data_IF_184233606768
#
_entry.id   IF_184233606768
#
_cell.length_a   1.000
_cell.length_b   1.000
_cell.length_c   1.000
_cell.angle_alpha   90.00
_cell.angle_beta   90.00
_cell.angle_gamma   90.00
#
_symmetry.space_group_name_H-M   'P 1'
#
loop_
_entity.id
_entity.type
_entity.pdbx_description
1 polymer ?
#
# COMPACT_ATOMS: atom_id res chain seq x y z
N UNK A 1 26.67 -6.36 -74.01
CA UNK A 1 25.58 -7.20 -72.82
C UNK A 1 26.31 -7.71 -71.73
N UNK A 2 27.39 -8.57 -72.04
CA UNK A 2 27.97 -8.68 -71.34
C UNK A 2 29.16 -8.33 -70.05
N UNK A 3 29.66 -7.50 -70.90
CA UNK A 3 30.26 -6.18 -69.61
C UNK A 3 29.75 -5.78 -68.44
N UNK A 4 28.30 -4.87 -68.65
CA UNK A 4 27.54 -4.44 -68.00
C UNK A 4 27.13 -5.47 -66.80
N UNK A 5 26.77 -6.68 -66.98
CA UNK A 5 26.74 -7.69 -66.02
C UNK A 5 27.89 -7.89 -65.22
N UNK A 6 28.83 -8.11 -65.27
CA UNK A 6 30.44 -8.60 -64.99
C UNK A 6 30.49 -7.03 -63.89
N UNK A 7 30.37 -6.12 -64.17
CA UNK A 7 29.97 -4.99 -62.99
C UNK A 7 29.13 -4.72 -62.48
N UNK A 8 28.03 -5.17 -62.50
CA UNK A 8 26.80 -5.20 -61.95
C UNK A 8 26.63 -6.62 -60.54
N UNK A 9 27.60 -7.58 -60.64
CA UNK A 9 27.98 -8.64 -60.38
C UNK A 9 29.62 -8.37 -59.19
N UNK A 10 30.13 -7.31 -59.55
CA UNK A 10 31.29 -7.26 -58.58
C UNK A 10 31.19 -6.46 -57.63
N UNK A 11 29.88 -5.29 -58.23
CA UNK A 11 28.87 -4.68 -57.17
C UNK A 11 28.41 -5.00 -56.37
N UNK A 12 27.48 -5.91 -57.09
CA UNK A 12 26.64 -6.84 -55.51
C UNK A 12 27.62 -7.15 -54.75
N UNK A 13 29.35 -8.29 -55.11
CA UNK A 13 29.97 -8.47 -54.26
C UNK A 13 30.52 -8.27 -53.19
N UNK A 14 31.13 -6.93 -53.58
CA UNK A 14 31.30 -5.98 -52.97
C UNK A 14 29.78 -5.23 -51.79
N UNK A 15 29.29 -4.94 -52.02
CA UNK A 15 27.90 -4.70 -51.08
C UNK A 15 27.64 -5.92 -50.14
N UNK A 16 27.79 -6.98 -50.44
CA UNK A 16 27.82 -8.36 -49.42
C UNK A 16 28.89 -8.37 -49.21
N UNK A 17 30.41 -8.36 -49.09
CA UNK A 17 31.13 -7.89 -48.26
C UNK A 17 31.69 -7.31 -47.61
N UNK A 18 30.90 -6.07 -47.80
CA UNK A 18 30.90 -4.69 -46.32
C UNK A 18 29.88 -4.64 -45.77
N UNK A 19 28.60 -6.04 -45.91
CA UNK A 19 27.44 -6.33 -45.18
C UNK A 19 27.48 -6.94 -43.67
N UNK A 20 28.81 -7.82 -43.84
CA UNK A 20 29.87 -8.53 -42.60
C UNK A 20 30.77 -7.97 -41.89
N UNK A 21 31.21 -6.90 -42.45
CA UNK A 21 31.95 -6.41 -41.15
C UNK A 21 30.79 -5.62 -40.06
N UNK A 22 30.14 -6.07 -39.42
CA UNK A 22 29.42 -5.94 -38.30
C UNK A 22 30.57 -6.36 -37.34
N UNK A 23 30.49 -5.04 -36.86
CA UNK A 23 31.22 -5.06 -35.11
C UNK A 23 31.90 -6.45 -34.40
N UNK A 24 32.94 -7.03 -34.98
CA UNK A 24 33.32 -7.58 -34.07
C UNK A 24 33.48 -6.35 -32.44
N UNK A 25 32.50 -7.05 -31.47
CA UNK A 25 32.52 -6.66 -30.21
C UNK A 25 34.39 -6.44 -29.83
N UNK A 26 34.64 -6.10 -30.20
CA UNK A 26 36.12 -5.88 -29.23
C UNK A 26 36.05 -6.11 -28.22
N UNK A 27 36.56 -7.54 -27.40
CA UNK A 27 36.46 -8.41 -26.15
C UNK A 27 36.52 -7.12 -25.24
N UNK A 28 35.36 -6.65 -24.46
CA UNK A 28 35.20 -5.42 -23.60
C UNK A 28 35.90 -6.37 -22.11
N UNK A 29 37.21 -6.02 -22.08
CA UNK A 29 37.68 -5.83 -20.72
C UNK A 29 36.53 -6.13 -19.82
N UNK A 30 36.73 -7.02 -18.84
CA UNK A 30 35.94 -6.89 -17.56
C UNK A 30 35.44 -5.87 -17.18
N UNK A 31 34.33 -5.40 -17.26
CA UNK A 31 33.60 -4.24 -16.66
C UNK A 31 34.42 -3.27 -15.56
N UNK A 32 35.06 -2.35 -15.50
CA UNK A 32 35.39 -1.81 -14.17
C UNK A 32 33.99 -1.38 -13.29
N UNK A 33 32.69 -2.02 -13.98
CA UNK A 33 31.48 -2.08 -13.26
C UNK A 33 30.94 -3.70 -13.56
N UNK A 34 31.81 -4.67 -13.46
CA UNK A 34 31.85 -5.74 -13.21
C UNK A 34 31.91 -6.46 -11.84
N UNK A 35 31.31 -5.77 -11.03
CA UNK A 35 30.70 -6.41 -9.90
C UNK A 35 30.32 -7.94 -9.83
N UNK A 36 30.84 -8.50 -10.06
CA UNK A 36 30.62 -10.33 -10.28
C UNK A 36 30.49 -10.53 -8.80
N UNK A 37 30.78 -10.37 -7.83
CA UNK A 37 30.36 -10.04 -6.43
C UNK A 37 30.14 -8.71 -5.99
N UNK A 38 29.18 -8.39 -5.92
CA UNK A 38 29.11 -6.82 -4.94
C UNK A 38 29.79 -7.35 -3.68
N UNK A 39 31.13 -6.93 -3.75
CA UNK A 39 32.00 -7.33 -2.70
C UNK A 39 31.73 -6.26 -1.35
N UNK A 40 30.76 -6.65 -0.96
CA UNK A 40 30.20 -6.00 0.35
C UNK A 40 30.95 -5.58 1.45
N UNK A 41 31.45 -4.25 1.47
CA UNK A 41 32.81 -4.07 2.09
C UNK A 41 32.49 -4.22 3.91
N UNK A 42 32.81 -5.36 3.94
CA UNK A 42 32.88 -6.16 5.55
C UNK A 42 33.26 -4.99 6.05
N UNK A 43 34.37 -4.30 6.34
CA UNK A 43 34.36 -3.30 7.41
C UNK A 43 33.16 -2.55 7.26
N UNK A 44 31.85 -2.05 6.83
CA UNK A 44 31.12 -1.08 7.31
C UNK A 44 30.41 -1.50 8.21
N UNK A 45 29.80 -0.69 9.32
CA UNK A 45 29.09 -0.86 9.98
C UNK A 45 27.76 -1.07 9.74
N UNK A 46 27.06 -1.02 8.14
CA UNK A 46 26.03 -1.59 7.29
C UNK A 46 26.05 -2.87 7.01
N UNK A 47 27.55 -3.12 7.06
CA UNK A 47 27.22 -4.90 6.27
C UNK A 47 26.49 -5.67 6.43
N UNK A 48 26.25 -5.84 7.77
CA UNK A 48 24.75 -6.90 7.98
C UNK A 48 23.60 -7.04 7.28
N UNK A 49 23.33 -5.60 7.12
CA UNK A 49 22.11 -4.76 6.94
C UNK A 49 22.24 -5.38 5.20
N UNK A 50 23.45 -4.68 4.71
CA UNK A 50 23.69 -4.87 2.93
C UNK A 50 23.54 -6.15 2.74
N UNK A 51 24.19 -7.41 3.52
CA UNK A 51 24.09 -8.80 3.21
C UNK A 51 22.80 -9.28 3.51
N UNK A 52 22.20 -9.15 4.68
CA UNK A 52 20.49 -8.89 4.67
C UNK A 52 19.73 -8.77 3.23
N UNK A 53 19.95 -7.59 3.13
CA UNK A 53 19.40 -6.89 1.61
C UNK A 53 19.40 -7.79 0.27
N UNK A 54 20.72 -7.91 0.57
CA UNK A 54 21.21 -8.76 -0.91
C UNK A 54 20.90 -10.49 -1.17
N UNK A 55 20.72 -10.93 0.08
CA UNK A 55 20.56 -12.62 0.46
C UNK A 55 18.87 -12.82 0.45
N UNK A 56 18.10 -11.67 0.77
CA UNK A 56 16.88 -11.96 0.98
C UNK A 56 15.61 -11.11 0.11
N UNK A 57 16.50 -9.70 -0.85
CA UNK A 57 15.58 -9.24 -1.80
C UNK A 57 16.32 -9.67 -3.08
N UNK A 58 18.05 -9.31 -3.53
CA UNK A 58 18.21 -9.15 -4.49
C UNK A 58 18.82 -10.24 -5.57
N UNK A 59 18.81 -11.09 -4.66
CA UNK A 59 18.92 -12.86 -4.96
C UNK A 59 17.90 -12.63 -5.56
N UNK A 60 17.14 -13.44 -4.43
CA UNK A 60 15.56 -14.22 -5.08
C UNK A 60 15.02 -13.76 -5.98
N UNK A 61 14.90 -11.87 -5.90
CA UNK A 61 13.67 -11.31 -6.56
C UNK A 61 14.45 -10.24 -7.92
N UNK A 62 15.34 -10.28 -7.89
CA UNK A 62 16.38 -8.68 -8.28
C UNK A 62 15.49 -7.63 -8.06
N UNK A 63 15.77 -7.25 -6.47
CA UNK A 63 15.03 -6.05 -6.10
C UNK A 63 16.36 -5.37 -5.44
N UNK A 64 16.59 -4.47 -5.51
CA UNK A 64 17.23 -3.38 -4.74
C UNK A 64 16.71 -2.63 -4.04
N UNK A 65 16.80 -2.87 -2.84
CA UNK A 65 16.63 -2.05 -1.56
C UNK A 65 17.10 -0.87 -0.87
N UNK A 66 16.94 0.56 -1.22
CA UNK A 66 18.02 1.22 -1.68
C UNK A 66 17.47 2.28 0.42
N UNK A 67 18.40 1.99 1.46
CA UNK A 67 17.64 2.71 2.44
C UNK A 67 19.55 4.06 2.32
N UNK A 68 19.99 4.23 1.95
CA UNK A 68 20.88 5.02 1.90
C UNK A 68 21.15 6.00 0.70
N UNK A 69 20.10 7.67 1.17
CA UNK A 69 19.52 8.81 0.21
C UNK A 69 21.18 8.73 -0.09
N UNK A 70 20.56 8.66 -2.07
CA UNK A 70 21.27 9.21 -2.81
C UNK A 70 21.17 10.49 -3.81
N UNK A 71 21.73 11.80 -3.86
CA UNK A 71 21.06 12.63 -4.60
C UNK A 71 21.14 13.08 -6.19
N UNK A 72 21.50 11.69 -6.39
CA UNK A 72 20.49 10.98 -7.85
C UNK A 72 19.29 10.66 -7.73
N UNK A 73 18.24 11.42 -7.83
CA UNK A 73 17.30 10.49 -7.83
C UNK A 73 16.00 10.46 -6.82
N UNK A 74 16.63 11.78 -5.79
CA UNK A 74 15.50 12.11 -4.84
C UNK A 74 15.07 13.29 -5.58
N UNK A 75 13.58 13.66 -5.20
CA UNK A 75 12.86 15.05 -5.38
C UNK A 75 14.38 16.40 -5.10
N UNK A 76 14.98 16.82 -5.92
CA UNK A 76 15.77 17.96 -5.44
C UNK A 76 14.88 19.43 -5.30
N UNK A 77 13.81 19.00 -5.38
CA UNK A 77 12.48 20.29 -5.09
C UNK A 77 11.84 19.89 -3.62
N UNK A 78 12.34 18.99 -2.80
CA UNK A 78 11.57 18.75 -1.56
C UNK A 78 13.17 18.47 -0.37
N UNK A 79 13.20 19.06 0.72
CA UNK A 79 13.84 18.61 1.70
C UNK A 79 13.74 17.70 2.39
N UNK A 80 14.00 16.11 1.64
CA UNK A 80 14.02 15.11 2.46
C UNK A 80 15.47 14.36 3.10
N UNK A 81 15.10 13.76 4.04
CA UNK A 81 16.05 12.99 5.05
C UNK A 81 16.29 11.57 4.59
N UNK A 82 17.55 10.96 4.80
CA UNK A 82 17.46 9.80 4.74
C UNK A 82 17.39 9.13 6.10
N UNK A 83 16.70 7.88 5.78
CA UNK A 83 16.07 6.91 7.34
C UNK A 83 17.11 6.51 8.07
N UNK A 84 17.17 6.97 8.85
CA UNK A 84 18.47 6.19 10.09
C UNK A 84 18.49 4.55 10.15
N UNK A 85 19.71 3.85 10.35
CA UNK A 85 20.24 2.40 10.26
C UNK A 85 19.20 1.80 10.97
N UNK A 86 19.12 2.25 12.11
CA UNK A 86 17.75 1.13 12.95
C UNK A 86 16.73 1.17 12.23
N UNK A 87 15.48 2.35 11.70
CA UNK A 87 14.39 2.29 11.00
C UNK A 87 14.65 1.64 9.84
N UNK A 88 16.14 1.49 9.11
CA UNK A 88 16.20 0.92 7.88
C UNK A 88 16.06 -0.58 8.14
N UNK A 89 16.89 -0.87 9.43
CA UNK A 89 16.92 -2.44 9.42
C UNK A 89 15.43 -3.29 9.85
N UNK A 90 14.70 -2.16 10.91
CA UNK A 90 13.37 -2.67 11.00
C UNK A 90 12.63 -2.48 10.04
N UNK A 91 12.49 -1.47 8.87
CA UNK A 91 11.57 -1.50 7.85
C UNK A 91 11.98 -2.46 6.98
N UNK A 92 13.18 -3.52 6.76
CA UNK A 92 13.90 -4.32 5.76
C UNK A 92 13.22 -5.61 6.17
N UNK A 93 13.41 -5.81 7.64
CA UNK A 93 13.02 -7.20 8.39
C UNK A 93 11.02 -7.63 8.12
N UNK A 94 10.54 -6.16 8.42
CA UNK A 94 9.29 -6.19 8.83
C UNK A 94 8.47 -6.16 6.66
N UNK A 95 9.38 -5.76 6.13
CA UNK A 95 9.14 -5.78 4.64
C UNK A 95 9.25 -7.10 4.14
N UNK A 96 10.33 -7.74 4.61
CA UNK A 96 10.32 -9.07 4.45
C UNK A 96 9.10 -10.17 5.54
N UNK A 97 8.97 -9.65 6.24
CA UNK A 97 7.87 -10.81 7.17
C UNK A 97 6.70 -10.56 7.24
N UNK A 98 6.43 -9.58 6.90
CA UNK A 98 4.96 -8.77 6.32
C UNK A 98 4.45 -8.90 5.34
N UNK A 99 4.99 -8.81 4.22
CA UNK A 99 5.02 -8.59 2.72
C UNK A 99 5.57 -9.82 1.67
N UNK A 100 7.14 -9.75 1.79
CA UNK A 100 7.62 -10.69 0.50
C UNK A 100 7.45 -12.17 1.22
N UNK A 101 7.50 -12.85 2.17
CA UNK A 101 7.41 -14.03 2.75
C UNK A 101 5.74 -15.05 2.81
N UNK A 102 4.81 -13.75 2.54
CA UNK A 102 3.54 -13.98 2.92
C UNK A 102 3.29 -13.91 1.19
N UNK A 103 3.38 -13.19 0.19
CA UNK A 103 3.20 -13.51 -0.94
C UNK A 103 4.31 -14.97 -1.85
N UNK A 104 5.12 -15.25 -0.97
CA UNK A 104 5.78 -16.52 -1.16
C UNK A 104 4.99 -17.39 -0.65
N UNK A 105 4.75 -17.75 0.24
CA UNK A 105 3.75 -18.73 0.65
C UNK A 105 2.83 -19.14 -0.45
N UNK A 106 2.03 -17.86 0.00
CA UNK A 106 0.46 -18.25 -1.18
C UNK A 106 0.36 -17.82 -2.57
N UNK A 107 1.90 -17.33 -3.36
CA UNK A 107 2.22 -17.37 -4.97
C UNK A 107 2.41 -18.04 -5.57
N UNK A 108 2.48 -18.54 -6.56
CA UNK A 108 3.52 -19.35 -7.21
C UNK A 108 5.21 -18.74 -6.95
N UNK A 109 6.22 -19.92 -7.22
CA UNK A 109 7.74 -19.66 -6.89
C UNK A 109 8.06 -18.53 -7.79
N UNK A 110 7.23 -18.54 -9.07
CA UNK A 110 7.83 -17.37 -10.10
C UNK A 110 7.20 -15.80 -9.86
N UNK A 111 5.83 -15.88 -9.10
CA UNK A 111 4.99 -14.64 -8.59
C UNK A 111 6.20 -13.74 -8.20
N UNK A 112 6.69 -13.57 -7.48
CA UNK A 112 7.47 -12.54 -6.98
C UNK A 112 8.45 -12.24 -7.68
N UNK A 113 9.11 -12.90 -8.30
CA UNK A 113 10.33 -12.81 -9.13
C UNK A 113 9.65 -12.02 -10.83
N UNK A 114 8.96 -12.34 -11.17
CA UNK A 114 8.14 -11.80 -12.00
C UNK A 114 7.39 -10.50 -12.03
N UNK A 115 6.77 -10.13 -10.70
CA UNK A 115 6.20 -9.24 -10.22
C UNK A 115 6.49 -8.39 -9.20
N UNK A 116 7.58 -8.54 -8.76
CA UNK A 116 8.66 -7.34 -7.83
C UNK A 116 8.63 -6.33 -8.12
N UNK A 117 8.58 -5.05 -7.62
CA UNK A 117 9.53 -3.93 -8.31
C UNK A 117 10.99 -4.27 -8.50
N UNK A 118 11.26 -3.59 -9.32
CA UNK A 118 12.52 -3.65 -8.87
C UNK A 118 13.56 -2.98 -7.73
N UNK A 119 13.09 -1.96 -7.47
CA UNK A 119 13.44 -0.73 -6.58
C UNK A 119 12.74 -0.67 -5.06
N UNK A 120 12.90 -0.55 -3.91
CA UNK A 120 12.34 -0.23 -2.86
C UNK A 120 13.29 0.51 -2.24
N UNK A 121 12.84 1.83 -2.17
CA UNK A 121 13.24 3.28 -1.62
C UNK A 121 12.85 3.75 -0.54
N UNK A 122 13.74 3.93 0.20
CA UNK A 122 13.37 4.36 1.53
C UNK A 122 13.79 5.78 2.38
N UNK A 123 13.00 6.51 2.30
CA UNK A 123 13.55 7.89 2.44
C UNK A 123 13.05 8.45 4.10
N UNK A 124 13.45 8.71 5.14
CA UNK A 124 13.75 8.99 6.20
C UNK A 124 12.52 10.10 6.46
N UNK A 125 12.20 11.08 6.27
CA UNK A 125 11.28 11.86 6.13
C UNK A 125 9.98 11.90 5.57
N UNK A 126 9.26 12.61 6.16
CA UNK A 126 7.28 13.01 5.22
C UNK A 126 8.23 14.15 4.06
N UNK A 127 7.14 13.08 3.07
CA UNK A 127 6.80 14.06 1.64
C UNK A 127 5.69 15.09 1.53
N UNK A 128 6.09 16.16 1.79
CA UNK A 128 4.85 17.16 1.70
C UNK A 128 4.48 17.73 0.53
N UNK A 129 3.44 17.72 0.11
CA UNK A 129 3.12 18.50 -1.05
C UNK A 129 2.20 20.15 -0.77
N UNK A 130 3.50 20.88 -0.70
CA UNK A 130 3.02 22.15 -0.31
C UNK A 130 2.05 22.88 -1.01
N UNK A 131 1.44 22.50 -1.99
CA UNK A 131 0.36 23.01 -2.85
C UNK A 131 -1.14 22.89 -2.78
N UNK A 132 -0.71 21.44 -1.95
CA UNK A 132 -2.41 20.69 -1.56
C UNK A 132 -2.14 20.28 0.02
N UNK A 133 -1.77 20.66 0.50
CA UNK A 133 -1.28 20.58 2.24
C UNK A 133 -1.15 18.98 2.43
N UNK A 134 -1.42 17.77 1.74
CA UNK A 134 -1.37 17.08 1.62
C UNK A 134 -0.05 16.04 1.90
N UNK A 135 -0.16 15.00 2.73
CA UNK A 135 1.61 13.98 2.72
C UNK A 135 1.26 12.79 1.74
N UNK A 136 2.48 12.90 0.99
CA UNK A 136 2.80 11.52 0.04
C UNK A 136 3.26 10.56 0.89
N UNK A 137 2.45 9.65 0.95
CA UNK A 137 3.21 8.61 2.21
C UNK A 137 3.89 7.33 0.88
N UNK A 138 3.55 7.12 -0.62
CA UNK A 138 4.38 6.98 -1.40
C UNK A 138 4.39 7.02 -2.82
N UNK A 139 5.17 6.60 -3.82
CA UNK A 139 4.75 6.60 -4.90
C UNK A 139 5.78 5.26 -5.98
N UNK A 140 4.65 5.11 -6.99
CA UNK A 140 5.16 4.25 -7.49
C UNK A 140 5.78 5.01 -9.26
N UNK A 141 6.78 4.73 -9.54
CA UNK A 141 7.36 5.64 -10.41
C UNK A 141 7.49 4.58 -11.62
N UNK A 142 6.35 4.58 -12.51
CA UNK A 142 6.50 3.14 -13.84
C UNK A 142 6.22 2.02 -13.35
N UNK A 143 5.67 1.62 -12.60
CA UNK A 143 5.94 0.14 -12.14
C UNK A 143 6.85 -0.59 -11.55
N UNK A 144 8.17 0.28 -11.54
CA UNK A 144 9.23 -0.47 -11.46
C UNK A 144 9.95 0.06 -10.07
N UNK A 145 9.87 1.27 -9.29
CA UNK A 145 10.32 1.51 -8.11
C UNK A 145 9.16 1.73 -6.87
N UNK A 146 9.18 1.61 -5.75
CA UNK A 146 8.40 1.83 -5.11
C UNK A 146 8.95 3.14 -3.97
N UNK A 147 8.75 4.20 -3.72
CA UNK A 147 9.18 4.65 -2.56
C UNK A 147 8.35 4.93 -1.81
N UNK A 148 9.22 4.67 -0.09
CA UNK A 148 8.54 5.07 0.83
C UNK A 148 9.13 6.12 2.26
N UNK A 149 8.14 6.72 1.97
CA UNK A 149 8.52 8.13 2.95
C UNK A 149 8.03 7.70 4.82
N UNK A 150 8.87 8.94 5.22
CA UNK A 150 8.27 8.60 6.65
C UNK A 150 9.14 7.97 7.47
N UNK A 151 10.09 7.12 7.28
CA UNK A 151 10.34 5.80 7.49
C UNK A 151 11.03 5.87 9.13
N UNK A 152 11.74 7.27 8.82
CA UNK A 152 12.13 7.45 10.71
C UNK A 152 10.95 7.84 11.92
N UNK A 153 9.68 7.65 11.37
CA UNK A 153 8.59 7.48 11.92
C UNK A 153 8.17 6.30 12.43
N UNK A 154 8.63 5.41 11.94
CA UNK A 154 8.43 3.66 11.65
C UNK A 154 8.51 3.31 13.42
N UNK A 155 7.08 2.88 13.62
CA UNK A 155 6.69 2.06 15.10
C UNK A 155 5.84 0.96 15.22
N UNK A 156 6.86 -0.03 15.36
CA UNK A 156 6.25 -1.24 15.04
C UNK A 156 5.40 -1.69 16.25
N UNK A 157 5.23 -0.75 17.19
CA UNK A 157 4.20 -1.11 18.51
C UNK A 157 2.90 -0.38 18.60
N UNK A 158 2.89 0.57 17.48
CA UNK A 158 1.87 1.20 16.48
C UNK A 158 1.44 0.57 15.04
N UNK A 159 0.60 -0.80 14.74
CA UNK A 159 0.15 -1.44 14.01
C UNK A 159 -0.34 -0.75 12.65
N UNK A 160 -1.66 0.42 13.22
CA UNK A 160 -2.21 1.24 12.13
C UNK A 160 -1.49 1.66 11.63
N UNK A 161 -0.80 2.79 12.46
CA UNK A 161 0.82 3.61 11.99
C UNK A 161 1.60 2.76 10.65
N UNK A 162 1.99 1.88 10.98
CA UNK A 162 2.96 0.86 10.57
C UNK A 162 2.11 0.41 9.00
N UNK A 163 0.87 0.04 9.17
CA UNK A 163 0.21 -0.29 8.22
C UNK A 163 -0.34 0.95 6.89
N UNK A 164 -1.03 2.28 7.63
CA UNK A 164 -1.50 3.44 7.06
C UNK A 164 -0.03 4.14 6.21
N UNK A 165 1.26 4.07 6.84
CA UNK A 165 2.45 4.30 6.17
C UNK A 165 3.14 3.90 5.36
N UNK A 166 2.87 2.49 5.75
CA UNK A 166 3.92 1.60 4.83
C UNK A 166 3.13 0.48 3.86
N UNK A 167 2.40 -0.02 5.24
CA UNK A 167 2.28 -1.97 4.26
C UNK A 167 0.89 -1.54 3.44
N UNK A 168 -0.18 -0.66 3.57
CA UNK A 168 -0.57 0.18 2.62
C UNK A 168 -0.34 0.34 1.47
N UNK A 169 0.77 0.91 1.98
CA UNK A 169 1.40 1.78 0.03
C UNK A 169 1.66 1.15 -0.30
N UNK A 170 2.75 -0.14 0.38
CA UNK A 170 3.59 -1.17 -0.88
C UNK A 170 1.96 -2.21 -1.22
N UNK A 171 1.05 -2.48 -0.42
CA UNK A 171 0.24 -3.42 -1.50
C UNK A 171 -0.55 -2.46 -2.06
N UNK A 172 -0.87 -1.16 -2.40
CA UNK A 172 -1.19 -0.24 -2.85
C UNK A 172 -0.23 -0.06 -4.37
N UNK A 173 1.01 0.29 -4.21
CA UNK A 173 1.76 0.28 -4.88
C UNK A 173 2.13 -1.17 -6.20
N UNK A 174 1.77 -2.30 -5.23
CA UNK A 174 2.38 -3.68 -5.80
C UNK A 174 0.72 -3.99 -6.55
N UNK A 175 -0.26 -3.07 -6.35
CA UNK A 175 -1.58 -3.78 -7.09
C UNK A 175 -1.43 -2.68 -8.41
N UNK A 176 -0.80 -1.60 -8.29
CA UNK A 176 -0.28 -0.68 -10.01
C UNK A 176 0.45 -2.29 -10.56
N UNK A 177 1.40 -2.67 -10.05
CA UNK A 177 2.82 -3.18 -10.99
C UNK A 177 1.65 -4.79 -11.46
N UNK A 178 1.02 -4.93 -10.56
CA UNK A 178 -0.02 -5.93 -10.93
C UNK A 178 -0.89 -5.90 -12.48
N UNK A 179 -1.70 -4.72 -11.99
CA UNK A 179 -2.53 -3.79 -12.74
C UNK A 179 -1.88 -3.56 -14.38
N UNK A 180 -0.55 -3.33 -14.05
CA UNK A 180 0.26 -3.10 -15.45
C UNK A 180 0.43 -4.44 -16.72
N UNK A 181 0.88 -5.49 -15.49
CA UNK A 181 0.97 -6.63 -16.39
C UNK A 181 -0.02 -7.83 -16.60
N UNK A 182 -1.34 -7.56 -16.19
CA UNK A 182 -2.83 -7.90 -16.39
C UNK A 182 -3.53 -7.08 -16.01
N UNK A 183 -4.21 -6.26 -16.94
CA UNK A 183 -5.22 -5.29 -16.71
C UNK A 183 -6.35 -5.39 -15.93
N UNK A 184 -6.89 -5.00 -14.67
CA UNK A 184 -7.84 -4.94 -14.14
C UNK A 184 -9.08 -5.52 -15.16
N UNK A 185 -10.83 -5.57 -14.67
CA UNK A 185 -11.66 -5.60 -16.00
C UNK A 185 -12.45 -4.77 -15.45
N UNK A 186 -12.41 -4.18 -17.38
CA UNK A 186 -12.99 -2.46 -17.38
C UNK A 186 -14.51 -2.55 -16.89
N UNK A 187 -15.03 -3.70 -16.58
CA UNK A 187 -16.73 -3.51 -15.54
C UNK A 187 -16.74 -2.96 -14.21
N UNK A 188 -14.88 -3.02 -13.82
CA UNK A 188 -14.62 -2.71 -12.01
C UNK A 188 -14.80 -1.00 -12.33
N UNK A 189 -14.53 -0.19 -13.76
CA UNK A 189 -14.54 1.16 -14.10
C UNK A 189 -16.07 1.74 -14.49
N UNK A 190 -16.70 0.78 -14.60
CA UNK A 190 -18.23 1.62 -14.68
C UNK A 190 -18.79 1.25 -13.20
N UNK A 191 -18.27 0.23 -12.07
CA UNK A 191 -19.14 0.44 -11.12
C UNK A 191 -19.85 2.02 -10.01
N UNK A 192 -18.38 2.96 -10.00
CA UNK A 192 -18.15 4.04 -9.81
C UNK A 192 -18.19 4.91 -10.63
N UNK A 193 -18.44 4.65 -12.07
CA UNK A 193 -18.53 5.89 -13.52
C UNK A 193 -19.24 7.10 -12.36
N UNK A 194 -18.64 8.26 -12.95
CA UNK A 194 -19.30 9.45 -12.54
C UNK A 194 -19.30 9.66 -11.75
N UNK A 195 -18.51 9.10 -10.01
CA UNK A 195 -18.42 9.32 -9.09
C UNK A 195 -17.03 9.85 -8.79
N UNK A 196 -15.93 9.97 -9.30
CA UNK A 196 -14.52 9.63 -9.76
C UNK A 196 -14.29 11.54 -9.83
N UNK A 197 -13.68 11.91 -8.60
CA UNK A 197 -12.87 13.18 -8.76
C UNK A 197 -11.63 13.65 -8.12
N UNK A 198 -10.80 13.70 -9.30
CA UNK A 198 -9.42 13.65 -8.84
C UNK A 198 -8.84 15.15 -7.55
N UNK A 199 -10.11 16.00 -8.27
CA UNK A 199 -9.54 17.43 -7.46
C UNK A 199 -10.12 17.92 -6.39
N UNK A 200 -10.99 17.19 -5.64
CA UNK A 200 -12.11 17.35 -4.51
C UNK A 200 -11.88 16.11 -3.84
N UNK A 201 -11.06 14.79 -4.10
CA UNK A 201 -11.15 13.63 -3.18
C UNK A 201 -10.76 13.85 -1.92
N UNK A 202 -9.50 14.90 -1.99
CA UNK A 202 -8.58 15.17 -0.29
C UNK A 202 -9.65 16.01 0.58
N UNK A 203 -11.19 16.19 -0.18
CA UNK A 203 -12.04 17.03 1.05
C UNK A 203 -13.67 16.39 1.09
N UNK A 204 -12.98 15.06 0.63
CA UNK A 204 -14.04 14.04 1.17
C UNK A 204 -13.83 12.92 2.70
N UNK A 205 -14.79 13.27 3.14
CA UNK A 205 -14.79 12.33 4.88
C UNK A 205 -14.87 11.22 4.52
N UNK A 206 -14.14 10.37 5.47
CA UNK A 206 -13.75 8.59 5.25
C UNK A 206 -15.49 7.99 5.46
N UNK A 207 -15.97 8.57 6.17
CA UNK A 207 -17.55 8.23 5.99
C UNK A 207 -18.55 7.97 5.15
N UNK A 208 -18.57 9.60 4.29
CA UNK A 208 -19.06 9.93 2.85
C UNK A 208 -18.38 8.93 1.93
N UNK A 209 -16.72 8.78 1.57
CA UNK A 209 -16.20 8.15 1.32
C UNK A 209 -16.83 6.31 1.02
N UNK A 210 -17.13 5.98 2.05
CA UNK A 210 -17.89 4.86 2.35
C UNK A 210 -18.81 4.46 1.94
N UNK A 211 -19.91 5.24 2.29
CA UNK A 211 -20.96 5.33 1.82
C UNK A 211 -21.27 5.33 0.82
N UNK A 212 -20.73 6.20 -0.30
CA UNK A 212 -20.76 6.35 -1.45
C UNK A 212 -19.72 4.66 -2.85
N UNK A 213 -19.26 3.83 -1.67
CA UNK A 213 -18.49 2.77 -1.82
C UNK A 213 -17.26 2.80 -2.45
N UNK A 214 -16.44 3.88 -1.54
CA UNK A 214 -15.08 3.93 -1.59
C UNK A 214 -14.51 3.48 -0.44
N UNK A 215 -13.32 2.59 -0.53
CA UNK A 215 -12.64 2.11 0.74
C UNK A 215 -11.81 3.05 1.40
N UNK A 216 -11.59 4.50 0.93
CA UNK A 216 -11.22 5.26 1.41
C UNK A 216 -11.40 6.53 0.25
N UNK A 217 -10.98 7.65 0.95
CA UNK A 217 -11.43 9.24 -0.14
C UNK A 217 -10.45 9.17 -1.87
N UNK A 218 -9.14 8.60 -0.80
CA UNK A 218 -8.77 8.71 -2.69
C UNK A 218 -8.53 7.10 -3.61
N UNK A 219 -9.55 6.29 -3.01
CA UNK A 219 -10.42 5.50 -3.72
C UNK A 219 -10.85 6.05 -4.73
N UNK A 220 -11.59 7.42 -4.50
CA UNK A 220 -12.92 8.17 -5.10
C UNK A 220 -12.03 9.27 -5.69
N UNK A 221 -10.59 9.33 -5.83
CA UNK A 221 -9.45 10.03 -6.94
C UNK A 221 -10.06 9.22 -8.61
N UNK A 222 -9.51 8.04 -8.58
CA UNK A 222 -9.73 7.63 -10.13
C UNK A 222 -10.54 5.85 -10.22
N UNK A 223 -10.64 5.40 -11.07
CA UNK A 223 -11.04 4.19 -11.07
C UNK A 223 -9.80 3.16 -10.91
N UNK A 224 -8.09 3.69 -11.61
CA UNK A 224 -7.32 2.94 -11.25
C UNK A 224 -6.80 3.27 -9.64
N UNK A 225 -6.73 4.00 -8.88
CA UNK A 225 -6.59 4.48 -7.59
C UNK A 225 -7.71 3.30 -6.62
N UNK A 226 -8.69 3.36 -7.14
CA UNK A 226 -9.66 2.88 -6.09
C UNK A 226 -9.69 1.26 -6.18
N UNK A 227 -8.91 0.72 -7.41
CA UNK A 227 -9.05 -0.86 -7.44
C UNK A 227 -7.72 -1.01 -6.56
N UNK A 228 -6.69 -0.33 -6.46
CA UNK A 228 -5.43 -0.82 -5.61
C UNK A 228 -5.62 -0.82 -4.38
N UNK A 229 -6.45 0.80 -4.22
CA UNK A 229 -6.77 1.00 -2.54
C UNK A 229 -7.97 -0.25 -2.50
N UNK A 230 -8.70 -0.68 -3.24
CA UNK A 230 -9.73 -2.16 -2.20
C UNK A 230 -8.53 -2.89 -1.82
N UNK A 231 -7.72 -3.36 -2.95
CA UNK A 231 -6.61 -4.54 -2.56
C UNK A 231 -6.44 -4.23 -1.35
N UNK A 232 -5.38 -2.68 -1.41
CA UNK A 232 -4.65 -2.73 -0.25
C UNK A 232 -5.46 -2.41 0.97
N UNK A 233 -6.15 -1.89 1.32
CA UNK A 233 -7.01 -1.75 2.27
C UNK A 233 -7.69 -3.19 3.05
N UNK A 234 -8.19 -3.84 1.78
CA UNK A 234 -8.72 -4.87 2.04
C UNK A 234 -7.54 -6.31 2.93
N UNK A 235 -6.47 -5.88 2.48
CA UNK A 235 -5.32 -6.91 3.07
C UNK A 235 -4.64 -6.16 4.23
N UNK A 236 -4.77 -5.17 4.34
CA UNK A 236 -3.86 -4.09 5.66
C UNK A 236 -4.73 -3.99 7.00
N UNK A 237 -6.14 -3.66 6.52
CA UNK A 237 -7.23 -3.68 7.48
C UNK A 237 -7.16 -4.47 8.52
N UNK A 238 -6.95 -4.35 9.78
CA UNK A 238 -7.83 -5.79 11.02
C UNK A 238 -9.16 -5.27 10.18
N UNK A 239 -9.67 -6.52 11.41
CA UNK A 239 -11.15 -7.10 11.27
C UNK A 239 -11.86 -5.92 11.79
N UNK A 240 -11.71 -5.65 12.99
CA UNK A 240 -12.61 -4.29 13.55
C UNK A 240 -12.35 -3.24 12.91
N UNK A 241 -11.40 -2.65 12.16
CA UNK A 241 -11.36 -1.53 11.07
C UNK A 241 -11.85 -1.93 10.11
N UNK A 242 -11.91 -2.58 9.37
CA UNK A 242 -12.79 -3.46 8.64
C UNK A 242 -14.19 -3.48 8.48
N UNK A 243 -14.47 -4.00 9.81
CA UNK A 243 -16.11 -3.74 10.15
C UNK A 243 -16.35 -2.61 10.13
N UNK A 244 -15.57 -1.87 10.84
CA UNK A 244 -16.31 -0.20 10.82
C UNK A 244 -15.89 0.65 9.49
N UNK A 245 -15.24 0.13 8.50
CA UNK A 245 -15.76 0.55 7.26
C UNK A 245 -17.29 0.15 6.72
N UNK A 246 -17.49 -1.28 6.52
CA UNK A 246 -18.48 -1.63 6.33
C UNK A 246 -19.43 -1.27 7.00
N UNK A 247 -19.77 -1.18 8.36
CA UNK A 247 -20.61 0.08 9.14
C UNK A 247 -20.69 1.13 8.65
N UNK A 248 -19.55 1.75 8.33
CA UNK A 248 -20.14 3.09 8.07
C UNK A 248 -20.51 3.58 6.16
N UNK A 249 -20.09 2.46 5.40
CA UNK A 249 -20.68 1.88 4.19
C UNK A 249 -22.31 1.80 4.02
N UNK A 250 -22.71 1.05 4.79
CA UNK A 250 -24.05 0.84 5.26
C UNK A 250 -25.07 2.39 5.21
N UNK A 251 -24.44 3.41 5.45
CA UNK A 251 -24.75 4.40 5.41
C UNK A 251 -24.99 5.89 4.80
N UNK A 252 -25.66 6.47 4.14
CA UNK A 252 -25.79 7.88 3.28
C UNK A 252 -25.72 8.75 4.48
N UNK A 253 -24.50 9.79 4.19
CA UNK A 253 -23.84 10.75 4.94
C UNK A 253 -23.89 11.84 4.43
N UNK A 254 -24.26 13.03 5.01
CA UNK A 254 -25.01 14.33 4.58
C UNK A 254 -23.83 15.39 5.37
N UNK A 255 -23.68 16.52 4.66
CA UNK A 255 -22.99 17.29 5.60
C UNK A 255 -24.21 18.77 6.13
N UNK A 256 -24.18 18.82 7.60
CA UNK A 256 -24.56 19.65 8.10
C UNK A 256 -24.15 20.87 8.44
N UNK A 257 -24.79 21.96 8.29
CA UNK A 257 -24.35 23.77 8.44
C UNK A 257 -24.46 23.84 10.03
N UNK A 258 -23.61 23.01 10.87
CA UNK A 258 -24.01 23.34 12.50
C UNK A 258 -22.03 23.42 12.97
N UNK A 259 -22.14 24.26 14.32
CA UNK A 259 -20.90 24.01 14.91
C UNK A 259 -20.88 22.80 15.67
N UNK A 260 -19.97 22.73 16.43
CA UNK A 260 -19.61 21.75 16.96
C UNK A 260 -20.62 21.17 17.89
N UNK A 261 -20.54 22.55 19.16
CA UNK A 261 -21.41 22.80 19.82
C UNK A 261 -22.64 22.51 19.93
N UNK A 262 -23.34 23.07 18.71
CA UNK A 262 -25.05 22.84 18.20
C UNK A 262 -25.10 20.63 18.14
N UNK A 263 -24.13 20.19 17.26
CA UNK A 263 -23.95 19.00 17.07
C UNK A 263 -24.04 18.08 18.46
N UNK A 264 -22.95 18.93 19.52
CA UNK A 264 -23.03 17.96 20.78
C UNK A 264 -23.61 18.15 21.35
N UNK A 265 -24.75 19.29 21.50
CA UNK A 265 -25.92 19.69 21.79
C UNK A 265 -27.05 18.78 21.75
N UNK A 266 -27.35 18.39 20.32
CA UNK A 266 -28.15 17.70 19.88
C UNK A 266 -27.70 16.54 19.93
N UNK A 267 -26.59 15.55 19.96
CA UNK A 267 -26.22 14.32 20.72
C UNK A 267 -26.23 14.33 21.79
N UNK A 268 -26.12 15.03 23.32
CA UNK A 268 -26.49 14.70 24.30
C UNK A 268 -27.52 14.84 24.62
N UNK A 269 -29.12 15.26 23.78
CA UNK A 269 -30.46 15.30 24.18
C UNK A 269 -30.88 14.25 23.78
N UNK A 270 -32.25 13.88 24.72
CA UNK A 270 -32.94 12.64 24.40
C UNK A 270 -33.01 11.94 22.89
N UNK A 271 -32.92 12.90 22.21
CA UNK A 271 -32.76 12.47 20.82
C UNK A 271 -31.30 11.77 20.02
N UNK A 272 -30.92 10.76 20.50
CA UNK A 272 -30.00 10.24 19.49
C UNK A 272 -29.05 10.66 19.21
N UNK A 273 -28.93 11.92 18.09
CA UNK A 273 -28.22 12.41 17.37
C UNK A 273 -26.58 11.82 17.47
N UNK A 274 -26.47 10.54 18.06
CA UNK A 274 -24.87 10.45 17.93
C UNK A 274 -24.28 9.62 16.56
N UNK A 275 -24.91 10.20 15.44
CA UNK A 275 -24.91 8.94 14.30
C UNK A 275 -24.11 10.36 13.69
N UNK A 276 -23.79 11.37 13.78
CA UNK A 276 -22.98 12.34 13.13
C UNK A 276 -21.25 12.15 13.78
N UNK A 277 -20.08 12.40 12.70
CA UNK A 277 -19.26 12.55 12.69
C UNK A 277 -18.61 14.17 12.66
N UNK A 278 -17.60 14.22 13.33
CA UNK A 278 -16.79 15.77 13.18
C UNK A 278 -15.32 15.49 13.11
N UNK A 279 -15.35 16.14 11.49
CA UNK A 279 -13.58 16.43 11.15
C UNK A 279 -13.38 17.74 10.89
N UNK A 280 -11.86 18.57 11.01
CA UNK A 280 -11.37 19.01 11.33
C UNK A 280 -10.85 19.34 9.53
N UNK A 281 -10.91 20.51 8.79
CA UNK A 281 -10.11 20.14 7.22
C UNK A 281 -9.11 21.46 7.61
N UNK A 282 -7.82 20.97 6.39
CA UNK A 282 -7.08 21.16 6.54
C UNK A 282 -7.09 23.05 6.49
N UNK A 283 -7.80 23.95 5.99
CA UNK A 283 -7.87 24.94 6.25
C UNK A 283 -8.57 25.47 7.88
N UNK A 284 -8.75 24.44 8.50
CA UNK A 284 -9.51 25.10 9.89
C UNK A 284 -10.74 25.30 9.93
N UNK A 285 -11.08 25.22 8.75
CA UNK A 285 -13.04 24.78 9.07
C UNK A 285 -12.97 23.14 9.97
N UNK A 286 -14.12 23.22 10.16
CA UNK A 286 -14.34 22.32 10.97
C UNK A 286 -15.78 22.55 10.38
N UNK A 287 -16.28 21.20 9.78
CA UNK A 287 -17.61 20.29 9.03
C UNK A 287 -17.76 19.28 10.32
N UNK A 288 -19.47 18.96 10.10
CA UNK A 288 -20.42 18.19 10.74
C UNK A 288 -21.29 17.61 9.76
N UNK A 289 -20.72 15.90 9.60
CA UNK A 289 -21.31 14.97 8.91
C UNK A 289 -22.23 14.06 9.59
N UNK A 290 -23.40 13.55 9.33
CA UNK A 290 -24.35 12.84 9.60
C UNK A 290 -24.83 11.81 8.98
N UNK A 291 -25.02 10.68 9.49
CA UNK A 291 -25.88 9.78 9.04
C UNK A 291 -27.33 10.35 8.32
N UNK A 292 -27.58 10.05 7.61
CA UNK A 292 -29.34 10.48 6.70
C UNK A 292 -30.40 9.46 7.58
N UNK A 293 -31.05 10.26 7.77
CA UNK A 293 -32.71 9.60 8.71
C UNK A 293 -33.67 10.46 8.76
N UNK A 294 -34.66 9.89 9.00
CA UNK A 294 -35.84 10.43 9.17
C UNK A 294 -35.31 11.86 10.30
N UNK A 295 -36.14 13.06 10.37
CA UNK A 295 -36.37 14.02 10.89
C UNK A 295 -37.83 14.47 11.01
N UNK A 296 -38.01 15.02 12.27
CA UNK A 296 -38.89 15.78 12.77
C UNK A 296 -38.82 17.53 12.41
N UNK A 297 -40.13 18.35 12.19
CA UNK A 297 -39.68 19.79 12.22
C UNK A 297 -38.55 20.34 12.67
N UNK A 298 -38.54 20.14 13.67
CA UNK A 298 -37.34 20.82 14.85
C UNK A 298 -35.57 20.05 14.72
N UNK A 299 -35.66 19.69 13.40
CA UNK A 299 -34.19 18.92 13.15
C UNK A 299 -33.92 17.58 13.99
N UNK A 300 -35.05 17.36 14.73
CA UNK A 300 -34.30 15.79 15.30
C UNK A 300 -34.69 14.51 14.98
N UNK A 301 -33.77 13.86 15.60
CA UNK A 301 -34.10 12.44 14.85
C UNK A 301 -35.56 11.91 14.92
N UNK A 302 -36.03 10.96 13.96
CA UNK A 302 -37.40 10.43 14.23
C UNK A 302 -37.42 8.71 14.59
N UNK A 303 -38.08 8.71 15.51
CA UNK A 303 -37.79 7.23 15.48
C UNK A 303 -39.36 6.66 15.16
N UNK A 304 -39.25 5.10 15.12
CA UNK A 304 -40.53 4.37 14.65
C UNK A 304 -41.25 3.97 16.01
N UNK A 305 -42.00 3.77 16.29
CA UNK A 305 -43.15 2.90 16.69
C UNK A 305 -42.66 2.38 18.10
N UNK A 306 -41.64 1.43 17.36
CA UNK A 306 -40.56 0.80 18.53
C UNK A 306 -39.50 1.33 19.17
N UNK A 307 -39.17 2.65 18.72
CA UNK A 307 -37.88 3.62 19.35
C UNK A 307 -37.02 3.64 18.44
N UNK A 308 -36.95 2.94 17.38
CA UNK A 308 -35.63 2.63 16.69
C UNK A 308 -35.44 3.54 15.10
N UNK A 309 -34.07 4.16 15.11
CA UNK A 309 -34.00 5.26 14.39
C UNK A 309 -34.20 5.24 12.92
N UNK A 310 -35.30 5.97 12.04
CA UNK A 310 -35.68 5.52 10.68
C UNK A 310 -34.47 5.82 9.87
N UNK A 311 -33.47 5.18 9.58
CA UNK A 311 -32.27 5.61 8.14
C UNK A 311 -33.12 5.62 6.64
N UNK A 312 -32.41 6.81 6.41
CA UNK A 312 -32.80 6.95 5.05
C UNK A 312 -31.93 6.68 3.96
N UNK A 313 -32.21 6.52 2.94
CA UNK A 313 -31.27 6.31 1.28
C UNK A 313 -32.14 7.27 0.29
N UNK A 314 -31.62 8.15 0.04
CA UNK A 314 -32.06 9.04 -0.93
C UNK A 314 -31.52 8.90 -1.76
N UNK A 315 -30.23 8.36 -1.79
CA UNK A 315 -29.72 8.29 -2.83
C UNK A 315 -29.98 6.92 -3.72
N UNK A 316 -29.97 5.89 -2.71
CA UNK A 316 -30.51 4.48 -3.48
C UNK A 316 -28.77 3.77 -3.46
N UNK A 317 -28.05 4.37 -2.83
CA UNK A 317 -26.44 4.67 -3.10
C UNK A 317 -25.88 3.42 -1.71
N UNK A 318 -25.85 1.91 -2.28
CA UNK A 318 -25.62 1.15 -1.21
C UNK A 318 -23.79 0.84 -0.94
N UNK A 319 -23.02 1.41 -0.31
CA UNK A 319 -21.72 1.79 -0.69
C UNK A 319 -21.10 0.35 0.01
N UNK A 320 -21.50 -0.64 0.67
CA UNK A 320 -21.05 -1.49 1.56
C UNK A 320 -21.75 -2.68 0.86
N UNK A 321 -22.51 -2.74 -0.12
CA UNK A 321 -22.69 -3.65 -1.37
C UNK A 321 -21.82 -3.39 -2.90
N UNK A 322 -21.15 -2.28 -2.73
CA UNK A 322 -20.44 -1.47 -3.77
C UNK A 322 -18.57 -2.01 -3.43
N UNK A 323 -18.70 -2.06 -2.13
CA UNK A 323 -17.39 -2.13 -1.65
C UNK A 323 -17.08 -3.74 -1.88
N UNK A 324 -17.64 -4.18 -1.49
CA UNK A 324 -17.98 -5.64 -1.80
C UNK A 324 -17.85 -6.62 -2.63
N UNK A 325 -18.75 -5.65 -3.82
CA UNK A 325 -18.86 -5.93 -5.55
C UNK A 325 -17.19 -5.83 -6.19
N UNK A 326 -16.70 -4.87 -5.29
CA UNK A 326 -15.16 -4.54 -6.18
C UNK A 326 -14.12 -5.38 -5.28
N UNK A 327 -14.44 -5.70 -4.30
CA UNK A 327 -13.67 -6.77 -3.40
C UNK A 327 -13.40 -8.39 -4.43
N UNK A 328 -15.07 -8.70 -4.79
CA UNK A 328 -14.93 -9.93 -4.74
C UNK A 328 -14.45 -9.53 -6.31
N UNK A 329 -14.44 -8.55 -7.50
CA UNK A 329 -13.21 -8.55 -8.72
C UNK A 329 -12.23 -8.73 -8.68
N UNK A 330 -11.42 -8.13 -7.40
CA UNK A 330 -10.43 -7.88 -6.78
C UNK A 330 -9.86 -9.59 -6.76
N UNK A 331 -10.64 -10.12 -5.95
CA UNK A 331 -10.62 -11.64 -5.66
C UNK A 331 -10.24 -12.72 -6.61
N UNK A 332 -11.67 -12.52 -7.47
CA UNK A 332 -11.19 -13.35 -8.78
C UNK A 332 -9.92 -13.06 -9.40
N UNK A 333 -9.61 -11.74 -9.71
CA UNK A 333 -8.58 -11.16 -10.70
C UNK A 333 -7.61 -11.74 -10.13
N UNK A 334 -6.94 -11.99 -8.63
CA UNK A 334 -5.79 -12.60 -8.19
C UNK A 334 -5.62 -13.84 -8.16
N UNK A 335 -7.23 -14.57 -8.45
CA UNK A 335 -7.54 -16.09 -8.22
C UNK A 335 -7.02 -16.05 -10.08
N UNK A 336 -7.56 -15.81 -10.91
CA UNK A 336 -7.22 -15.95 -11.98
C UNK A 336 -6.04 -16.02 -12.93
N UNK A 337 -5.42 -15.02 -12.44
CA UNK A 337 -4.22 -14.59 -13.35
C UNK A 337 -2.75 -15.47 -12.51
N UNK A 338 -2.57 -15.29 -10.92
CA UNK A 338 -1.75 -16.08 -10.13
C UNK A 338 -2.14 -17.24 -9.32
N UNK A 339 -3.13 -17.49 -9.16
CA UNK A 339 -3.66 -17.99 -8.57
C UNK A 339 -3.84 -18.11 -6.72
N UNK A 340 -3.66 -16.52 -6.50
CA UNK A 340 -3.53 -16.08 -5.03
C UNK A 340 -4.90 -15.87 -5.15
N UNK A 341 -5.19 -15.84 -3.42
CA UNK A 341 -6.17 -15.80 -2.53
C UNK A 341 -6.18 -15.11 -1.65
N UNK A 342 -6.68 -13.45 -1.91
CA UNK A 342 -6.59 -12.28 -1.00
C UNK A 342 -6.55 -12.92 0.59
N UNK A 343 -7.68 -13.26 0.70
CA UNK A 343 -8.09 -13.99 2.08
C UNK A 343 -6.96 -14.59 2.90
N UNK A 344 -6.51 -15.67 1.79
CA UNK A 344 -4.88 -15.95 2.42
C UNK A 344 -4.23 -15.27 3.10
N UNK A 345 -4.11 -13.93 2.11
CA UNK A 345 -2.43 -13.11 2.50
C UNK A 345 -3.40 -12.26 3.70
N UNK A 346 -3.97 -11.87 3.61
CA UNK A 346 -4.93 -10.84 4.55
C UNK A 346 -4.75 -11.68 6.14
N UNK A 347 -5.07 -12.99 6.31
CA UNK A 347 -5.38 -13.45 7.19
C UNK A 347 -4.32 -13.94 7.67
N UNK A 348 -2.79 -14.13 6.65
CA UNK A 348 -1.46 -14.17 7.38
C UNK A 348 -0.74 -12.85 7.66
N UNK A 349 -1.10 -11.67 7.10
CA UNK A 349 -0.82 -10.43 7.68
C UNK A 349 -1.13 -10.07 8.82
N UNK A 350 -2.35 -10.44 8.62
CA UNK A 350 -3.18 -10.18 10.21
C UNK A 350 -2.36 -11.10 11.73
N UNK A 351 -2.47 -12.27 11.07
CA UNK A 351 -1.80 -13.21 12.14
C UNK A 351 -0.15 -12.75 12.15
N UNK A 352 0.33 -12.46 11.72
CA UNK A 352 2.08 -11.63 12.03
C UNK A 352 1.57 -10.70 12.66
N UNK A 353 0.66 -9.56 12.68
CA UNK A 353 0.68 -8.36 13.40
C UNK A 353 0.24 -8.84 14.42
N UNK A 354 -1.06 -9.42 14.71
CA UNK A 354 -1.38 -9.72 16.21
C UNK A 354 -1.52 -10.76 16.60
N UNK A 355 -1.79 -11.08 18.10
CA UNK A 355 -1.48 -12.50 18.80
C UNK A 355 -2.88 -13.35 18.29
N UNK A 356 -2.79 -14.14 18.50
CA UNK A 356 -3.88 -15.22 18.21
C UNK A 356 -3.93 -16.17 19.23
N UNK A 357 -5.18 -16.90 19.41
CA UNK A 357 -5.44 -17.93 20.62
C UNK A 357 -4.86 -19.39 19.70
N UNK A 358 -5.37 -20.52 20.13
CA UNK A 358 -5.36 -22.14 19.50
C UNK A 358 -5.68 -21.86 18.71
N UNK A 359 -6.84 -21.90 18.26
CA UNK A 359 -8.33 -22.01 18.02
C UNK A 359 -7.96 -21.17 16.29
N UNK A 360 -7.54 -19.78 16.14
CA UNK A 360 -6.85 -18.80 15.16
C UNK A 360 -7.61 -17.64 15.15
N UNK A 361 -8.61 -17.72 16.05
CA UNK A 361 -9.42 -16.21 16.76
C UNK A 361 -8.18 -15.09 17.38
N UNK A 362 -8.57 -14.41 17.31
CA UNK A 362 -7.69 -12.91 17.41
C UNK A 362 -7.58 -13.05 19.10
N UNK A 363 -6.41 -12.17 19.49
CA UNK A 363 -6.79 -12.13 21.65
C UNK A 363 -6.87 -10.52 21.57
N UNK A 364 -7.49 -10.28 22.74
CA UNK A 364 -7.79 -8.80 22.78
C UNK A 364 -7.56 -8.40 24.00
N UNK A 365 -7.07 -6.95 24.28
CA UNK A 365 -6.86 -6.64 25.40
C UNK A 365 -7.79 -6.67 26.43
N UNK A 366 -7.97 -5.84 27.33
CA UNK A 366 -8.84 -5.27 28.63
C UNK A 366 -10.15 -4.26 28.07
N UNK A 367 -9.43 -3.24 26.83
CA UNK A 367 -9.75 -2.50 26.09
C UNK A 367 -10.72 -2.97 24.93
N UNK A 368 -10.59 -4.21 24.58
CA UNK A 368 -11.27 -4.78 23.46
C UNK A 368 -10.06 -4.69 22.05
N UNK A 369 -9.15 -3.95 22.31
CA UNK A 369 -8.18 -3.57 21.03
C UNK A 369 -7.55 -5.12 20.67
N UNK A 370 -6.78 -5.34 19.46
CA UNK A 370 -6.16 -6.29 19.25
C UNK A 370 -4.76 -6.32 19.86
N UNK A 371 -4.24 -7.22 20.60
CA UNK A 371 -2.98 -7.40 21.29
C UNK A 371 -1.91 -7.65 19.91
N UNK A 372 -0.90 -6.47 19.84
CA UNK A 372 -0.24 -6.13 18.75
C UNK A 372 0.84 -7.47 19.16
N UNK A 373 1.53 -8.39 18.08
CA UNK A 373 2.22 -9.19 18.23
C UNK A 373 3.80 -8.91 18.18
N UNK A 374 3.82 -8.26 17.74
CA UNK A 374 5.92 -7.76 17.48
C UNK A 374 6.15 -7.08 18.44
N UNK A 375 5.34 -6.53 19.69
CA UNK A 375 5.69 -6.21 20.87
C UNK A 375 5.45 -7.31 21.88
N UNK A 376 4.98 -8.24 21.43
CA UNK A 376 5.12 -9.79 22.92
C UNK A 376 6.18 -10.97 22.21
N UNK A 377 6.66 -11.82 23.32
CA UNK A 377 7.71 -12.78 23.17
C UNK A 377 7.56 -13.17 21.92
N UNK A 378 8.62 -13.80 21.73
CA UNK A 378 8.88 -14.38 20.17
C UNK A 378 8.16 -15.80 20.71
N UNK A 379 7.84 -16.39 19.46
CA UNK A 379 7.43 -17.49 19.46
C UNK A 379 8.62 -18.75 19.19
N UNK A 380 9.81 -18.05 18.93
CA UNK A 380 11.34 -18.79 18.59
C UNK A 380 12.16 -18.74 19.87
N UNK A 381 12.12 -17.39 20.42
CA UNK A 381 13.12 -17.01 21.73
C UNK A 381 11.93 -16.12 22.59
N UNK A 382 11.59 -17.06 23.40
CA UNK A 382 10.64 -15.94 24.69
C UNK A 382 11.49 -14.94 25.09
N UNK A 383 12.32 -14.58 25.50
CA UNK A 383 13.00 -14.09 26.14
C UNK A 383 13.27 -12.58 25.43
N UNK A 384 12.65 -12.61 24.29
CA UNK A 384 13.03 -11.08 23.58
C UNK A 384 11.46 -11.06 22.41
N UNK A 385 11.47 -9.93 22.18
CA UNK A 385 10.00 -9.49 21.29
C UNK A 385 10.14 -10.30 20.37
N UNK A 386 8.85 -10.13 19.48
CA UNK A 386 9.03 -10.74 18.10
C UNK A 386 9.36 -9.59 16.69
N UNK A 387 9.77 -7.82 17.41
CA UNK A 387 10.19 -7.65 16.64
C UNK A 387 11.73 -7.60 16.69
N UNK A 388 12.33 -8.17 18.83
CA UNK A 388 13.71 -7.96 18.23
C UNK A 388 14.43 -9.09 17.95
N UNK A 389 13.16 -10.07 17.71
CA UNK A 389 13.79 -11.79 16.87
C UNK A 389 14.18 -11.37 15.74
N UNK A 390 13.15 -10.48 14.50
CA UNK A 390 12.98 -10.17 13.50
C UNK A 390 14.38 -9.87 13.15
N UNK A 391 15.21 -8.39 14.21
CA UNK A 391 16.23 -7.73 13.85
C UNK A 391 17.31 -8.80 13.91
N UNK A 392 17.33 -9.27 14.68
CA UNK A 392 18.17 -10.91 14.99
C UNK A 392 18.92 -11.38 13.09
N UNK A 393 17.32 -11.61 12.43
CA UNK A 393 17.88 -11.64 11.23
C UNK A 393 19.05 -11.38 10.25
N UNK A 394 18.88 -9.92 10.71
CA UNK A 394 20.43 -8.72 9.82
C UNK A 394 21.58 -9.03 11.45
N UNK A 395 20.99 -8.68 12.26
CA UNK A 395 22.28 -8.99 13.25
C UNK A 395 22.99 -10.18 13.38
N UNK A 396 22.75 -11.34 12.81
CA UNK A 396 23.51 -12.29 12.67
C UNK A 396 24.57 -12.53 11.80
N UNK A 397 24.40 -11.92 10.29
CA UNK A 397 25.85 -11.54 9.58
C UNK A 397 26.02 -10.42 10.10
N UNK A 398 26.65 -10.39 11.47
CA UNK A 398 28.26 -10.00 12.41
C UNK A 398 28.97 -10.41 11.89
N UNK A 399 28.56 -11.93 12.28
CA UNK A 399 29.29 -12.77 12.24
C UNK A 399 30.11 -13.28 10.75
N UNK A 400 29.82 -12.75 9.94
CA UNK A 400 30.27 -12.90 8.62
C UNK A 400 30.98 -11.67 8.24
N UNK A 401 31.72 -10.45 9.34
CA UNK A 401 32.09 -9.60 9.16
C UNK A 401 33.85 -9.80 9.92
#
# INVERSE_FOLDING_TARGET
MKNRLSILLFFAMTVVATGFVSCSEDDLGPSIFDTKDYPLDKSLYSFPLDTFLKVNFLEPYNVKYIYRMEDIGSDMTKNLTPASYEKSVQLAVLSKYLWYDIYEMYGTPLFLKQNSPRIIHVIGSKNLNPSQGTEVLGVAEGGLKITLYNANDLNPSNIDHMNEYFFKTMHHEFGHILDQTHLRPTAFNLISSGKYDASTWTNLPDSMAAGRGFVSPYAGSAAGEDWVEVLANYVTRDTLSWAALMRAAAFEWEEVDMTRSDYTKRASGANLDTVGYYRQHDNGEEKVYRKVCARNANDYVALDEEGHVQWLNKTGVHGDEIILQKLEMVRNWLKDNWNINIDDIRREVQRRQYMTNPDGSFMFDNRGRLINKLTQPSDEDPSITTMEYLVKWVTNYKSLQ
#
